data_IF_246009093814
#
_entry.id   IF_246009093814
#
_cell.length_a   1.000
_cell.length_b   1.000
_cell.length_c   1.000
_cell.angle_alpha   90.00
_cell.angle_beta   90.00
_cell.angle_gamma   90.00
#
_symmetry.space_group_name_H-M   'P 1'
#
loop_
_entity.id
_entity.type
_entity.pdbx_description
1 polymer ?
#
# COMPACT_ATOMS: atom_id res chain seq x y z
N UNK A 1 33.03 36.79 -1.84
CA UNK A 1 31.85 35.61 -1.50
C UNK A 1 32.45 33.69 -1.32
N UNK A 2 32.43 33.26 -0.59
CA UNK A 2 33.03 31.90 -0.34
C UNK A 2 32.00 30.74 -0.98
N UNK A 3 32.64 30.48 -2.12
CA UNK A 3 31.68 29.34 -2.83
C UNK A 3 32.34 27.96 -2.02
N UNK A 4 31.48 27.74 -0.59
CA UNK A 4 31.85 26.84 0.16
C UNK A 4 30.85 25.94 -0.54
N UNK A 5 31.72 24.09 -0.55
CA UNK A 5 31.13 23.58 -1.14
C UNK A 5 30.04 23.05 -0.52
N UNK A 6 28.74 23.87 -1.24
CA UNK A 6 27.54 23.43 -0.27
C UNK A 6 26.83 21.98 -0.79
N UNK A 7 26.41 20.95 0.02
CA UNK A 7 25.74 20.11 -0.49
C UNK A 7 24.71 20.26 0.14
N UNK A 8 23.84 20.13 -0.99
CA UNK A 8 22.21 19.56 -0.51
C UNK A 8 21.71 18.04 -0.78
N UNK A 9 21.38 17.67 0.20
CA UNK A 9 20.39 16.45 0.97
C UNK A 9 19.26 16.58 0.19
N UNK A 10 18.69 15.26 -0.55
CA UNK A 10 17.64 15.08 -1.08
C UNK A 10 17.20 14.27 -0.49
N UNK A 11 15.71 13.57 -0.28
CA UNK A 11 15.29 12.50 -0.06
C UNK A 11 13.82 12.36 0.06
N UNK A 12 13.43 11.42 -1.46
CA UNK A 12 12.27 11.03 -2.18
C UNK A 12 11.92 9.87 -1.69
N UNK A 13 10.58 9.63 -1.34
CA UNK A 13 9.43 8.46 -0.88
C UNK A 13 9.92 7.59 -2.30
N UNK A 14 9.53 6.30 -2.84
CA UNK A 14 9.12 5.80 -3.53
C UNK A 14 7.57 6.30 -4.16
N UNK A 15 6.55 6.35 -3.58
CA UNK A 15 5.61 6.72 -3.57
C UNK A 15 5.10 8.14 -2.77
N UNK A 16 4.95 9.09 -3.38
CA UNK A 16 4.21 10.39 -2.85
C UNK A 16 2.75 10.67 -3.34
N UNK A 17 1.93 10.72 -2.28
CA UNK A 17 0.46 11.27 -2.41
C UNK A 17 0.33 12.94 -2.64
N UNK A 18 0.06 13.51 -3.36
CA UNK A 18 -0.12 14.90 -3.49
C UNK A 18 -1.86 15.10 -3.70
N UNK A 19 -2.39 16.45 -3.41
CA UNK A 19 -4.03 17.03 -3.21
C UNK A 19 -3.46 18.09 -4.15
N UNK A 20 -2.59 18.68 -4.54
CA UNK A 20 -2.48 19.92 -5.51
C UNK A 20 -2.03 19.29 -6.90
N UNK A 21 -2.51 20.56 -8.19
CA UNK A 21 -2.52 20.14 -9.42
C UNK A 21 -1.25 20.23 -9.68
N UNK A 22 -0.54 21.53 -8.99
CA UNK A 22 1.12 22.11 -9.07
C UNK A 22 1.82 21.64 -8.30
N UNK A 23 2.39 20.23 -8.53
CA UNK A 23 3.66 19.74 -7.72
C UNK A 23 4.66 20.70 -7.19
N UNK A 24 5.13 20.96 -6.26
CA UNK A 24 6.23 21.08 -6.10
C UNK A 24 7.51 20.20 -5.44
N UNK A 25 8.52 20.46 -5.92
CA UNK A 25 9.83 19.96 -5.10
C UNK A 25 9.70 19.95 -3.50
N UNK A 26 9.35 20.97 -2.71
CA UNK A 26 8.79 20.52 -1.12
C UNK A 26 7.97 19.90 -0.79
N UNK A 27 6.84 19.22 -1.97
CA UNK A 27 5.90 18.41 -1.81
C UNK A 27 6.35 17.22 -2.36
N UNK A 28 7.23 16.85 -2.61
CA UNK A 28 7.55 15.36 -2.83
C UNK A 28 9.22 14.80 -2.36
N UNK A 29 9.53 16.08 -2.41
CA UNK A 29 11.16 15.75 -1.73
C UNK A 29 11.37 15.95 0.40
N UNK A 30 12.15 15.19 1.09
CA UNK A 30 12.37 16.36 2.01
C UNK A 30 14.08 16.54 1.80
N UNK A 31 14.53 18.13 1.83
CA UNK A 31 15.14 18.36 1.50
C UNK A 31 16.04 19.43 2.87
N UNK A 32 17.29 18.94 3.22
CA UNK A 32 18.37 19.42 4.04
C UNK A 32 20.03 19.95 3.73
N UNK A 33 19.96 21.32 3.74
CA UNK A 33 21.12 22.09 3.01
C UNK A 33 21.83 22.81 4.15
N UNK A 34 23.41 23.18 4.37
CA UNK A 34 23.36 24.02 5.34
C UNK A 34 22.97 25.67 5.22
N UNK A 35 22.89 25.83 4.26
CA UNK A 35 22.12 27.10 3.31
C UNK A 35 20.64 27.58 3.69
N UNK A 36 20.19 28.18 4.05
CA UNK A 36 18.44 27.82 4.31
C UNK A 36 18.44 28.69 2.87
N UNK A 37 18.60 30.03 2.63
CA UNK A 37 18.46 30.46 1.06
C UNK A 37 18.01 30.03 0.02
N UNK A 38 19.08 28.49 -0.35
CA UNK A 38 18.89 27.59 -1.25
C UNK A 38 18.03 26.77 -0.61
N UNK A 39 17.70 26.16 0.68
CA UNK A 39 16.07 26.17 0.78
C UNK A 39 14.92 26.31 0.40
N UNK A 40 14.79 27.39 0.39
CA UNK A 40 13.40 28.25 0.26
C UNK A 40 13.43 28.98 -1.48
N UNK A 41 14.84 28.67 -1.97
CA UNK A 41 14.68 28.75 -3.04
C UNK A 41 13.85 27.55 -4.41
N UNK A 42 14.63 26.81 -3.93
CA UNK A 42 14.19 25.17 -4.32
C UNK A 42 12.79 24.77 -4.05
N UNK A 43 12.12 24.64 -2.96
CA UNK A 43 11.35 24.23 -2.24
C UNK A 43 10.30 24.38 -3.50
N UNK A 44 9.69 25.86 -3.09
CA UNK A 44 8.84 26.04 -4.24
C UNK A 44 8.88 26.12 -5.82
N UNK A 45 9.92 25.40 -5.99
CA UNK A 45 10.09 25.11 -7.63
C UNK A 45 8.91 24.01 -7.72
N UNK A 46 8.74 24.08 -9.25
CA UNK A 46 7.40 23.09 -9.78
C UNK A 46 8.03 21.81 -10.85
N UNK A 47 7.31 20.70 -10.21
CA UNK A 47 8.05 19.69 -10.75
C UNK A 47 6.82 19.27 -11.83
N UNK A 48 5.68 19.44 -11.73
CA UNK A 48 4.63 18.94 -12.38
C UNK A 48 3.84 19.27 -12.40
N UNK A 49 2.75 19.48 -13.45
CA UNK A 49 1.60 19.90 -13.72
C UNK A 49 0.68 19.16 -14.12
N UNK A 50 -0.07 18.73 -12.71
CA UNK A 50 -1.18 17.80 -13.22
C UNK A 50 -2.38 18.21 -13.91
N UNK A 51 -2.87 17.80 -15.19
CA UNK A 51 -4.32 17.94 -15.49
C UNK A 51 -5.50 17.28 -14.75
N UNK A 52 -6.34 17.92 -14.89
CA UNK A 52 -7.45 17.54 -13.58
C UNK A 52 -8.18 16.29 -14.56
N UNK A 53 -7.98 16.00 -15.86
CA UNK A 53 -8.53 14.91 -16.80
C UNK A 53 -7.74 13.63 -16.79
N UNK A 54 -6.28 14.03 -16.26
CA UNK A 54 -5.28 12.97 -16.42
C UNK A 54 -4.83 12.23 -15.78
N UNK A 55 -3.89 11.02 -15.58
CA UNK A 55 -3.75 9.86 -15.42
C UNK A 55 -3.41 10.29 -13.81
N UNK A 56 -4.28 9.47 -12.92
CA UNK A 56 -3.43 9.93 -11.13
C UNK A 56 -2.34 9.68 -10.65
N UNK A 57 -1.10 8.56 -11.17
CA UNK A 57 0.11 8.11 -11.13
C UNK A 57 1.05 8.85 -12.42
N UNK A 58 2.31 9.37 -11.84
CA UNK A 58 3.54 9.98 -12.80
C UNK A 58 4.63 9.24 -12.08
N UNK A 59 5.36 9.37 -13.09
CA UNK A 59 6.71 8.85 -12.02
C UNK A 59 7.80 9.72 -12.78
N UNK A 60 8.57 10.48 -11.87
CA UNK A 60 9.93 11.00 -12.21
C UNK A 60 10.82 10.86 -11.71
N UNK A 61 11.80 10.64 -12.52
CA UNK A 61 13.55 10.44 -12.43
C UNK A 61 14.18 11.14 -11.24
N UNK A 62 15.38 10.65 -10.56
CA UNK A 62 15.36 11.24 -9.58
C UNK A 62 16.73 12.95 -10.47
N UNK A 63 17.28 12.19 -11.30
CA UNK A 63 17.80 13.19 -12.72
C UNK A 63 16.92 14.12 -13.07
N UNK A 64 15.77 14.20 -13.49
CA UNK A 64 14.96 14.93 -14.09
C UNK A 64 15.49 16.54 -12.60
N UNK A 65 15.08 16.20 -11.62
CA UNK A 65 15.08 16.49 -10.08
C UNK A 65 16.27 17.41 -9.82
N UNK A 66 17.04 16.79 -10.49
CA UNK A 66 18.46 17.30 -9.88
C UNK A 66 18.78 18.70 -11.09
N UNK A 67 18.24 18.18 -12.58
CA UNK A 67 18.28 19.02 -13.65
C UNK A 67 17.71 20.37 -13.14
N UNK A 68 16.28 20.16 -12.88
CA UNK A 68 15.46 21.52 -12.51
C UNK A 68 16.21 22.14 -10.99
N UNK A 69 16.97 21.75 -10.73
CA UNK A 69 18.08 21.99 -9.87
C UNK A 69 18.88 22.99 -10.11
N UNK A 70 19.58 22.57 -10.89
CA UNK A 70 20.80 22.93 -11.58
C UNK A 70 20.47 24.05 -12.52
N UNK A 71 19.29 23.94 -13.15
CA UNK A 71 18.86 24.71 -13.64
C UNK A 71 18.41 26.85 -13.29
N UNK A 72 18.33 26.42 -11.85
CA UNK A 72 17.96 27.31 -10.80
C UNK A 72 19.02 27.73 -10.10
N UNK A 73 20.35 26.99 -9.70
CA UNK A 73 21.26 27.04 -9.21
C UNK A 73 22.26 26.50 -9.86
N UNK A 74 22.89 26.95 -10.63
CA UNK A 74 23.93 26.07 -11.16
C UNK A 74 25.57 26.10 -10.25
N UNK A 75 25.84 24.79 -10.31
CA UNK A 75 27.13 23.83 -9.54
C UNK A 75 27.20 23.61 -8.27
N UNK A 76 25.02 23.65 -7.71
CA UNK A 76 25.00 23.07 -6.45
C UNK A 76 25.20 21.57 -6.15
N UNK A 77 26.27 21.19 -5.56
CA UNK A 77 26.29 19.53 -4.71
C UNK A 77 25.22 19.35 -4.48
N UNK A 78 24.46 18.20 -4.97
CA UNK A 78 23.57 17.25 -4.66
C UNK A 78 23.91 16.10 -4.20
N UNK A 79 23.41 15.29 -3.19
CA UNK A 79 23.52 13.93 -2.74
C UNK A 79 22.02 13.27 -2.59
N UNK A 80 21.85 12.39 -3.50
CA UNK A 80 20.53 11.58 -3.15
C UNK A 80 20.74 10.60 -2.04
N UNK A 81 19.44 10.48 -0.99
CA UNK A 81 19.40 9.83 0.21
C UNK A 81 18.01 9.37 -0.05
N UNK A 82 17.73 8.86 -1.28
CA UNK A 82 16.14 8.27 -1.62
C UNK A 82 16.24 7.53 -2.94
N UNK A 83 15.14 7.10 -3.15
CA UNK A 83 14.77 6.51 -4.47
C UNK A 83 15.02 7.16 -5.87
N UNK A 84 15.72 6.45 -6.74
CA UNK A 84 15.82 6.72 -7.67
C UNK A 84 15.00 7.14 -8.65
N UNK A 85 13.66 6.63 -8.69
CA UNK A 85 12.52 6.81 -9.39
C UNK A 85 11.29 7.34 -8.37
N UNK A 86 10.82 8.08 -8.68
CA UNK A 86 9.83 8.65 -7.24
C UNK A 86 8.19 8.47 -8.27
N UNK A 87 7.22 7.59 -7.77
CA UNK A 87 5.92 7.52 -8.26
C UNK A 87 4.95 9.27 -7.39
N UNK A 88 4.51 9.51 -8.50
CA UNK A 88 3.77 11.01 -7.47
C UNK A 88 2.11 10.72 -8.13
N UNK A 89 1.83 10.22 -6.92
CA UNK A 89 0.08 9.59 -6.95
C UNK A 89 -0.89 10.65 -6.48
N UNK A 90 -1.68 11.56 -7.63
CA UNK A 90 -2.69 12.25 -7.19
C UNK A 90 -3.97 12.39 -6.70
N UNK A 91 -4.20 12.53 -5.46
CA UNK A 91 -5.63 12.23 -5.08
C UNK A 91 -6.22 13.83 -5.39
N UNK A 92 -7.12 14.17 -6.61
CA UNK A 92 -8.28 15.15 -6.63
C UNK A 92 -8.92 15.21 -5.88
N UNK A 93 -9.68 16.14 -4.91
CA UNK A 93 -11.02 16.16 -4.25
C UNK A 93 -11.89 15.79 -4.60
N UNK A 94 -12.37 14.40 -5.42
CA UNK A 94 -13.29 13.37 -5.99
C UNK A 94 -14.01 13.65 -4.24
N UNK A 95 -15.18 14.26 -4.50
CA UNK A 95 -16.21 13.81 -3.08
C UNK A 95 -16.73 12.45 -3.52
N UNK A 96 -16.44 11.55 -3.04
CA UNK A 96 -17.09 10.57 -2.51
C UNK A 96 -18.24 10.35 -2.25
N UNK A 97 -19.13 9.60 -2.54
CA UNK A 97 -20.39 9.86 -1.55
C UNK A 97 -19.84 8.53 -1.12
N UNK A 98 -20.23 9.03 0.21
CA UNK A 98 -20.05 7.67 1.50
C UNK A 98 -20.85 6.65 1.04
N UNK A 99 -22.09 6.63 0.69
CA UNK A 99 -23.17 5.81 0.35
C UNK A 99 -22.74 4.83 -0.76
N UNK A 100 -22.39 5.55 -1.75
CA UNK A 100 -21.78 4.45 -2.99
C UNK A 100 -20.95 3.79 -2.50
N UNK A 101 -19.82 4.04 -1.66
CA UNK A 101 -18.66 3.46 -1.44
C UNK A 101 -18.94 2.30 -0.09
N UNK A 102 -20.05 2.61 0.71
CA UNK A 102 -20.75 1.70 1.76
C UNK A 102 -21.47 0.97 0.50
N UNK A 103 -22.43 0.75 -0.09
CA UNK A 103 -22.96 -0.16 -1.55
C UNK A 103 -21.77 -1.40 -1.73
N UNK A 104 -20.43 -0.68 -2.46
CA UNK A 104 -19.47 -1.29 -3.02
C UNK A 104 -18.69 -2.73 -1.74
N UNK A 105 -18.70 -2.29 -0.39
CA UNK A 105 -17.91 -2.78 0.82
C UNK A 105 -18.92 -3.62 0.86
N UNK A 106 -20.25 -3.42 1.11
CA UNK A 106 -21.33 -4.76 1.36
C UNK A 106 -21.56 -5.20 0.10
N UNK A 107 -21.90 -5.15 -1.16
CA UNK A 107 -21.29 -6.07 -2.54
C UNK A 107 -19.85 -7.00 -2.65
N UNK A 108 -18.91 -6.63 -2.45
CA UNK A 108 -17.84 -7.08 -2.31
C UNK A 108 -17.63 -8.24 -1.02
N UNK A 109 -18.05 -7.62 0.06
CA UNK A 109 -17.90 -8.74 1.30
C UNK A 109 -18.71 -9.86 1.26
N UNK A 110 -20.10 -9.73 0.54
CA UNK A 110 -21.21 -10.36 0.49
C UNK A 110 -20.84 -11.37 -0.81
N UNK A 111 -20.28 -11.29 -1.53
CA UNK A 111 -19.66 -12.01 -2.72
C UNK A 111 -18.32 -12.62 -2.34
N UNK A 112 -17.60 -12.28 -1.57
CA UNK A 112 -16.37 -12.93 -0.55
C UNK A 112 -17.03 -13.71 0.30
N UNK A 113 -18.18 -13.65 1.20
CA UNK A 113 -18.44 -14.41 2.26
C UNK A 113 -19.42 -16.07 1.86
N UNK A 114 -19.78 -15.44 0.49
CA UNK A 114 -20.68 -16.80 -0.52
C UNK A 114 -19.16 -16.78 -0.83
N UNK A 115 -18.52 -16.87 -1.60
CA UNK A 115 -17.13 -17.44 -1.71
C UNK A 115 -16.80 -18.52 -0.89
N UNK A 116 -15.99 -17.93 -0.04
CA UNK A 116 -15.76 -18.87 1.23
C UNK A 116 -16.57 -19.55 1.68
N UNK A 117 -17.62 -19.38 2.18
CA UNK A 117 -18.79 -20.55 2.41
C UNK A 117 -18.48 -21.61 1.53
N UNK A 118 -18.88 -21.41 0.25
CA UNK A 118 -18.73 -22.42 -0.69
C UNK A 118 -17.54 -23.30 -0.82
N UNK A 119 -16.35 -22.25 -0.55
CA UNK A 119 -15.05 -23.23 -0.35
C UNK A 119 -14.84 -24.13 0.54
N UNK A 120 -15.24 -23.66 1.61
CA UNK A 120 -15.55 -24.75 3.04
C UNK A 120 -16.11 -25.70 3.06
N UNK A 121 -17.27 -25.34 2.54
CA UNK A 121 -18.72 -26.42 1.92
C UNK A 121 -17.58 -27.62 1.23
N UNK A 122 -17.39 -27.74 -0.01
CA UNK A 122 -16.71 -27.92 -0.99
C UNK A 122 -15.63 -28.83 -0.02
N UNK A 123 -14.71 -28.04 0.24
CA UNK A 123 -13.53 -28.71 1.66
C UNK A 123 -14.22 -29.90 1.97
N UNK A 124 -15.30 -29.67 2.88
CA UNK A 124 -15.49 -29.95 3.70
C UNK A 124 -15.96 -31.15 3.85
N UNK A 125 -16.74 -31.56 2.34
CA UNK A 125 -17.20 -32.88 1.25
C UNK A 125 -16.24 -33.66 1.28
N UNK A 126 -14.96 -32.86 0.14
CA UNK A 126 -14.26 -33.70 -0.02
C UNK A 126 -13.45 -34.67 0.76
N UNK A 127 -12.98 -33.84 1.88
CA UNK A 127 -12.14 -34.25 3.11
C UNK A 127 -13.38 -35.54 3.74
N UNK A 128 -14.69 -35.07 3.91
CA UNK A 128 -15.27 -36.48 4.71
C UNK A 128 -15.01 -35.86 6.03
N UNK A 129 -15.37 -34.62 6.67
CA UNK A 129 -14.57 -33.81 7.81
C UNK A 129 -15.80 -34.25 8.91
N UNK A 130 -16.83 -34.56 8.70
CA UNK A 130 -18.01 -35.27 9.53
C UNK A 130 -17.62 -36.16 9.55
N UNK A 131 -17.53 -37.80 8.77
CA UNK A 131 -16.59 -38.40 9.30
C UNK A 131 -15.58 -38.99 10.19
N UNK A 132 -14.75 -37.87 9.85
CA UNK A 132 -13.86 -38.09 10.90
C UNK A 132 -14.05 -37.37 12.04
N UNK A 133 -14.53 -36.27 12.10
CA UNK A 133 -15.21 -36.49 13.95
C UNK A 133 -15.87 -37.53 14.32
N UNK A 134 -17.21 -38.07 13.92
CA UNK A 134 -17.37 -39.10 14.35
C UNK A 134 -16.16 -40.02 14.58
N UNK A 135 -15.62 -40.71 13.86
CA UNK A 135 -14.69 -41.70 14.50
C UNK A 135 -14.12 -41.36 15.51
N UNK A 136 -13.26 -40.15 15.88
CA UNK A 136 -12.60 -39.11 16.89
C UNK A 136 -13.84 -39.06 18.40
N UNK A 137 -14.63 -38.93 17.96
CA UNK A 137 -15.85 -38.74 19.34
C UNK A 137 -15.80 -40.32 19.58
N UNK A 138 -16.14 -41.13 18.66
CA UNK A 138 -16.43 -42.65 19.03
C UNK A 138 -15.06 -43.03 19.76
N UNK A 139 -13.86 -42.52 19.43
CA UNK A 139 -12.17 -42.76 20.29
C UNK A 139 -12.55 -42.10 21.47
N UNK A 140 -12.82 -41.34 21.42
CA UNK A 140 -12.43 -40.14 23.00
C UNK A 140 -13.81 -40.79 24.13
N UNK A 141 -15.23 -40.79 23.46
CA UNK A 141 -16.19 -41.32 24.35
C UNK A 141 -16.95 -42.73 24.23
N UNK A 142 -16.24 -43.56 23.18
CA UNK A 142 -17.01 -44.89 23.14
C UNK A 142 -18.34 -45.31 22.67
N UNK A 143 -18.94 -43.88 22.26
CA UNK A 143 -20.24 -43.74 21.69
C UNK A 143 -20.37 -43.36 19.84
N UNK A 144 -21.03 -44.19 19.51
CA UNK A 144 -22.03 -43.14 18.00
C UNK A 144 -22.19 -41.98 18.21
N UNK A 145 -21.77 -40.99 17.24
CA UNK A 145 -22.34 -39.69 17.07
C UNK A 145 -23.70 -39.72 15.74
N UNK A 146 -24.09 -39.30 17.53
CA UNK A 146 -25.89 -38.41 16.36
C UNK A 146 -25.75 -37.53 15.37
N UNK A 147 -24.80 -37.61 14.68
CA UNK A 147 -24.89 -36.08 14.10
C UNK A 147 -23.85 -34.47 15.05
N UNK A 148 -24.80 -33.96 14.76
CA UNK A 148 -23.44 -32.31 15.28
C UNK A 148 -23.35 -33.00 16.81
N UNK A 149 -22.02 -32.88 17.29
CA UNK A 149 -21.12 -33.13 18.84
C UNK A 149 -20.74 -31.82 18.82
N UNK A 150 -20.60 -32.08 20.74
CA UNK A 150 -19.55 -31.46 21.17
C UNK A 150 -18.08 -31.06 20.88
N UNK A 151 -17.88 -32.02 20.08
CA UNK A 151 -16.61 -31.75 19.78
C UNK A 151 -16.26 -30.75 18.30
N UNK A 152 -17.55 -30.89 16.99
CA UNK A 152 -17.82 -30.16 16.04
C UNK A 152 -17.76 -28.69 16.79
N UNK A 153 -18.70 -28.05 18.00
CA UNK A 153 -19.07 -27.16 18.48
C UNK A 153 -18.05 -26.81 18.93
N UNK A 154 -17.26 -27.34 19.66
CA UNK A 154 -15.70 -26.47 20.48
C UNK A 154 -14.40 -26.53 19.13
N UNK A 155 -14.56 -27.13 18.18
CA UNK A 155 -13.72 -27.23 17.14
C UNK A 155 -14.08 -25.58 16.03
N UNK A 156 -15.59 -25.60 16.01
CA UNK A 156 -15.75 -24.03 15.63
C UNK A 156 -15.89 -23.23 16.23
N UNK A 157 -15.75 -23.16 17.38
CA UNK A 157 -15.42 -22.24 18.19
C UNK A 157 -13.82 -21.78 18.43
N UNK A 158 -12.85 -23.16 18.50
CA UNK A 158 -11.48 -22.56 18.11
C UNK A 158 -11.25 -22.37 16.80
N UNK A 159 -11.59 -23.05 15.64
CA UNK A 159 -11.18 -21.77 14.58
C UNK A 159 -11.91 -20.62 14.25
N UNK A 160 -13.00 -20.00 14.92
CA UNK A 160 -13.18 -18.13 15.05
C UNK A 160 -11.93 -17.83 15.69
N UNK A 161 -12.18 -18.27 16.54
CA UNK A 161 -11.07 -17.57 17.85
C UNK A 161 -9.83 -17.66 17.65
N UNK A 162 -9.30 -18.67 16.71
CA UNK A 162 -7.53 -18.73 15.75
C UNK A 162 -8.05 -17.98 14.33
N UNK A 163 -8.83 -17.73 13.54
CA UNK A 163 -8.92 -16.34 12.89
C UNK A 163 -8.83 -15.30 13.42
N UNK A 164 -9.26 -15.16 14.07
CA UNK A 164 -9.20 -13.74 14.66
C UNK A 164 -8.09 -12.77 15.53
N UNK A 165 -7.47 -14.24 16.17
CA UNK A 165 -5.85 -13.97 16.14
C UNK A 165 -5.55 -14.03 15.37
N UNK A 166 -4.97 -15.09 14.60
CA UNK A 166 -4.28 -14.43 13.20
C UNK A 166 -4.14 -13.25 12.18
N UNK A 167 -5.46 -12.62 12.16
CA UNK A 167 -6.00 -11.61 11.10
C UNK A 167 -4.86 -10.56 12.25
N UNK A 168 -5.26 -10.56 13.43
CA UNK A 168 -4.94 -9.70 14.67
C UNK A 168 -6.01 -8.32 14.51
N UNK A 169 -7.25 -8.58 14.27
CA UNK A 169 -8.21 -7.93 14.04
C UNK A 169 -9.18 -7.77 14.31
N UNK A 170 -9.79 -7.12 15.84
CA UNK A 170 -11.24 -7.44 16.19
C UNK A 170 -11.57 -5.51 16.06
N UNK A 171 -12.46 -5.72 14.97
CA UNK A 171 -12.95 -4.22 14.59
C UNK A 171 -11.89 -3.65 14.55
N UNK A 172 -12.00 -2.04 15.09
CA UNK A 172 -11.04 -1.08 15.31
C UNK A 172 -9.79 -1.36 16.38
N UNK A 173 -9.88 -2.30 16.95
CA UNK A 173 -8.28 -2.82 17.71
C UNK A 173 -7.76 -4.14 17.15
N UNK A 174 -6.27 -3.74 17.71
CA UNK A 174 -4.75 -5.00 17.15
C UNK A 174 -4.87 -5.28 18.56
N UNK A 175 -4.54 -6.58 18.59
CA UNK A 175 -3.97 -6.99 19.39
C UNK A 175 -2.63 -7.00 20.02
N UNK A 176 -1.88 -6.84 18.86
CA UNK A 176 -0.19 -6.98 19.20
C UNK A 176 -0.16 -5.65 17.90
N UNK A 177 1.24 -5.49 18.80
CA UNK A 177 1.91 -4.05 17.44
C UNK A 177 2.56 -4.27 16.21
N UNK A 178 2.57 -5.65 16.01
CA UNK A 178 3.46 -6.15 14.72
C UNK A 178 2.24 -6.40 13.57
N UNK A 179 3.28 -5.87 12.14
CA UNK A 179 2.34 -6.29 11.47
C UNK A 179 2.00 -7.83 11.64
N UNK A 180 0.40 -8.18 10.66
CA UNK A 180 0.14 -9.77 10.68
C UNK A 180 0.45 -10.27 9.01
N UNK A 181 0.82 -11.62 8.70
CA UNK A 181 1.37 -11.89 7.56
C UNK A 181 0.45 -11.04 6.45
N UNK A 182 -0.75 -11.47 6.64
CA UNK A 182 -1.74 -10.44 5.23
C UNK A 182 -1.04 -8.89 5.41
N UNK A 183 -0.66 -8.22 6.41
CA UNK A 183 -0.56 -7.05 6.17
C UNK A 183 1.28 -6.75 5.61
N UNK A 184 2.48 -7.70 5.64
CA UNK A 184 3.45 -8.09 5.27
C UNK A 184 2.88 -8.38 3.28
N UNK A 185 2.48 -9.40 2.84
CA UNK A 185 2.07 -9.60 1.70
C UNK A 185 1.52 -8.59 0.96
N UNK A 186 0.52 -8.07 1.68
CA UNK A 186 -0.05 -6.38 0.85
C UNK A 186 1.21 -5.52 0.74
N UNK A 187 2.18 -5.36 1.55
CA UNK A 187 3.26 -4.29 1.05
C UNK A 187 4.05 -5.24 0.43
N UNK A 188 4.14 -6.10 0.32
CA UNK A 188 5.06 -6.99 -1.12
C UNK A 188 4.40 -6.29 -2.31
N UNK A 189 3.32 -6.87 -2.34
CA UNK A 189 2.22 -6.57 -3.34
C UNK A 189 2.25 -5.31 -3.66
N UNK A 190 2.36 -3.84 -2.86
CA UNK A 190 2.03 -2.60 -3.26
C UNK A 190 3.41 -2.23 -3.64
N UNK A 191 5.07 -2.91 -3.43
CA UNK A 191 5.72 -2.73 -3.82
C UNK A 191 5.99 -3.45 -5.39
N UNK A 192 5.68 -4.56 -5.13
CA UNK A 192 5.67 -5.33 -6.57
C UNK A 192 5.10 -4.39 -7.85
N UNK A 193 4.21 -4.08 -7.80
CA UNK A 193 3.19 -3.00 -8.33
C UNK A 193 3.96 -1.64 -8.80
N UNK A 194 4.37 -1.07 -7.39
CA UNK A 194 5.34 0.34 -7.95
C UNK A 194 6.20 0.38 -8.97
N UNK A 195 7.29 -1.21 -8.53
CA UNK A 195 8.42 -1.51 -9.81
C UNK A 195 8.20 -1.70 -10.99
N UNK A 196 6.83 -2.43 -11.28
CA UNK A 196 5.99 -2.80 -12.47
C UNK A 196 5.61 -1.62 -13.63
N UNK A 197 5.54 -0.44 -12.31
CA UNK A 197 4.78 0.81 -12.61
C UNK A 197 5.94 1.69 -13.38
N UNK A 198 7.32 1.33 -12.33
CA UNK A 198 8.30 2.26 -12.98
C UNK A 198 8.95 1.64 -14.19
N UNK A 199 8.90 0.43 -14.34
CA UNK A 199 9.68 -0.57 -15.58
C UNK A 199 8.58 -0.09 -16.42
N UNK A 200 7.12 -0.29 -16.51
CA UNK A 200 6.20 0.43 -17.59
C UNK A 200 6.35 2.08 -18.25
N UNK A 201 6.75 2.69 -17.07
CA UNK A 201 7.31 3.91 -17.60
C UNK A 201 8.42 3.96 -18.41
N UNK A 202 9.80 3.53 -18.09
CA UNK A 202 10.87 3.74 -18.24
C UNK A 202 11.04 3.22 -20.04
N UNK A 203 10.41 1.74 -19.80
CA UNK A 203 9.86 1.23 -21.71
C UNK A 203 9.33 2.08 -22.42
N UNK A 204 8.70 2.74 -21.75
CA UNK A 204 7.62 3.90 -23.14
C UNK A 204 8.19 5.14 -23.13
N UNK A 205 9.37 5.08 -22.46
CA UNK A 205 10.17 6.43 -22.37
C UNK A 205 8.74 7.79 -22.14
N UNK A 206 8.24 7.52 -21.51
CA UNK A 206 6.59 8.50 -20.92
C UNK A 206 8.05 8.89 -19.43
N UNK A 207 8.86 9.81 -19.24
CA UNK A 207 8.76 10.38 -18.44
C UNK A 207 8.47 11.77 -18.58
N UNK A 208 8.15 12.37 -17.64
CA UNK A 208 7.11 13.41 -18.07
C UNK A 208 8.18 14.27 -17.97
N UNK A 209 7.76 15.38 -18.55
CA UNK A 209 8.77 16.84 -19.13
C UNK A 209 8.10 17.64 -17.71
N UNK A 210 9.23 17.97 -17.69
CA UNK A 210 9.64 18.93 -16.74
C UNK A 210 9.66 20.46 -17.68
N UNK A 211 8.20 21.00 -17.56
CA UNK A 211 8.46 22.58 -18.51
C UNK A 211 8.67 23.91 -17.79
#
# INVERSE_FOLDING_TARGET
MSSGNEILYIKGEKNTEVKEPNVTLGDILTMECSNSSILNRIKPLRILKISKKEQHRYVVSVLKIIECIHREIPGLQIQNEGESDLIITYEGEKKRNAIWQGIKVVVVAGITFIGAAFSIMAFNNDVSVTKMFSRIYLLLTGKESNGFTLLEMTYCIGLIVGILIFFNHLGRKKFTADPTPMEVEMRLYENDIQETLIEAYARKEKEVDVD
#
